data_IF_019850571039
#
_entry.id   IF_019850571039
#
_cell.length_a   1.000
_cell.length_b   1.000
_cell.length_c   1.000
_cell.angle_alpha   90.00
_cell.angle_beta   90.00
_cell.angle_gamma   90.00
#
_symmetry.space_group_name_H-M   'P 1'
#
loop_
_entity.id
_entity.type
_entity.pdbx_description
1 polymer ?
#
# COMPACT_ATOMS: atom_id res chain seq x y z
N UNK A 1 -4.58 -3.57 20.46
CA UNK A 1 -4.57 -3.66 20.31
C UNK A 1 -4.19 -2.70 19.18
N UNK A 2 -4.35 -2.81 18.77
CA UNK A 2 -3.44 -2.72 18.29
C UNK A 2 -3.67 -2.18 17.45
N UNK A 3 -3.30 -0.84 17.94
CA UNK A 3 -2.94 0.00 17.03
C UNK A 3 -1.56 0.16 16.80
N UNK A 4 -1.28 -0.43 18.18
CA UNK A 4 0.42 -0.18 18.07
C UNK A 4 0.86 -0.60 16.82
N UNK A 5 2.29 -0.27 16.41
CA UNK A 5 3.45 -1.10 15.47
C UNK A 5 3.69 -2.28 16.48
N UNK A 6 3.92 -3.06 15.98
CA UNK A 6 4.13 -4.37 16.08
C UNK A 6 5.68 -4.72 15.78
N UNK A 7 6.62 -5.71 16.80
CA UNK A 7 7.90 -5.76 16.14
C UNK A 7 7.97 -6.87 15.08
N UNK A 8 8.46 -6.52 14.15
CA UNK A 8 8.57 -7.16 12.72
C UNK A 8 9.23 -7.16 11.65
N UNK A 9 8.75 -7.42 10.11
CA UNK A 9 9.55 -6.94 9.32
C UNK A 9 8.15 -6.05 8.39
N UNK A 10 8.72 -4.99 7.70
CA UNK A 10 8.26 -3.73 6.60
C UNK A 10 8.24 -3.94 5.82
N UNK A 11 7.50 -3.62 4.96
CA UNK A 11 7.96 -3.43 3.62
C UNK A 11 7.64 -1.49 3.45
N UNK A 12 9.16 -0.79 2.77
CA UNK A 12 8.37 0.66 2.61
C UNK A 12 8.22 0.75 1.55
N UNK A 13 7.89 1.48 1.45
CA UNK A 13 7.19 2.27 -0.37
C UNK A 13 6.95 3.53 -0.34
N UNK A 14 7.45 4.20 -1.66
CA UNK A 14 7.39 6.28 -1.74
C UNK A 14 5.79 6.39 -2.34
N UNK A 15 5.30 7.27 -1.69
CA UNK A 15 4.56 7.97 -2.10
C UNK A 15 4.75 9.01 -2.45
N UNK A 16 5.11 10.09 -4.01
CA UNK A 16 5.46 11.24 -3.27
C UNK A 16 6.52 11.60 -2.69
N UNK A 17 7.00 12.08 -1.70
CA UNK A 17 8.24 12.47 -0.91
C UNK A 17 7.73 11.96 0.24
N UNK A 18 6.45 10.94 1.01
CA UNK A 18 6.32 10.45 2.07
C UNK A 18 6.85 8.88 1.86
N UNK A 19 6.95 8.21 3.15
CA UNK A 19 7.50 6.82 2.82
C UNK A 19 6.41 5.97 4.22
N UNK A 20 5.60 5.03 3.22
CA UNK A 20 4.75 4.48 4.22
C UNK A 20 5.77 2.84 4.62
N UNK A 21 4.59 2.16 5.40
CA UNK A 21 5.24 0.97 5.43
C UNK A 21 3.95 0.11 5.97
N UNK A 22 4.60 -1.01 5.14
CA UNK A 22 3.36 -2.16 5.86
C UNK A 22 3.92 -3.99 6.40
N UNK A 23 3.13 -3.97 7.16
CA UNK A 23 3.35 -5.15 7.91
C UNK A 23 3.70 -6.22 6.66
N UNK A 24 5.05 -6.73 6.83
CA UNK A 24 5.23 -7.86 5.86
C UNK A 24 4.26 -8.87 5.50
N UNK A 25 3.18 -9.57 6.16
CA UNK A 25 2.46 -10.31 6.11
C UNK A 25 1.66 -10.22 5.26
N UNK A 26 1.16 -8.96 5.32
CA UNK A 26 -0.12 -8.24 4.77
C UNK A 26 0.45 -8.07 2.92
N UNK A 27 1.29 -8.55 2.55
CA UNK A 27 1.82 -7.96 1.16
C UNK A 27 1.53 -9.50 0.56
N UNK A 28 1.33 -9.54 -0.32
CA UNK A 28 1.44 -11.07 -1.27
C UNK A 28 2.17 -10.96 -2.27
N UNK A 29 2.25 -9.84 -3.19
CA UNK A 29 3.26 -9.73 -3.77
C UNK A 29 3.56 -8.10 -4.73
N UNK A 30 4.30 -7.63 -5.05
CA UNK A 30 4.74 -6.50 -5.61
C UNK A 30 5.01 -6.64 -7.42
N UNK A 31 4.59 -5.85 -8.14
CA UNK A 31 4.34 -6.28 -9.17
C UNK A 31 4.49 -4.75 -10.19
N UNK A 32 5.32 -4.98 -11.08
CA UNK A 32 4.69 -3.51 -12.33
C UNK A 32 3.20 -3.40 -12.46
N UNK A 33 2.74 -2.62 -13.08
CA UNK A 33 1.25 -2.16 -12.99
C UNK A 33 1.33 -2.43 -14.25
N UNK A 34 0.15 -3.40 -14.31
CA UNK A 34 -0.33 -4.18 -15.41
C UNK A 34 -1.57 -3.07 -16.04
N UNK A 35 -2.11 -3.66 -17.11
CA UNK A 35 -3.60 -2.57 -17.42
C UNK A 35 -4.38 -2.58 -16.74
N UNK A 36 -4.69 -1.38 -16.31
CA UNK A 36 -5.87 -0.71 -15.28
C UNK A 36 -6.97 -0.58 -16.54
N UNK A 37 -8.19 -1.54 -16.01
CA UNK A 37 -9.37 -1.26 -16.83
C UNK A 37 -10.28 -0.72 -15.61
N UNK A 38 -10.55 0.86 -16.20
CA UNK A 38 -11.34 1.53 -15.47
C UNK A 38 -12.61 1.25 -15.42
N UNK A 39 -13.99 1.54 -14.02
CA UNK A 39 -15.02 0.99 -14.38
C UNK A 39 -15.60 2.25 -14.04
N UNK A 40 -16.55 2.32 -14.39
CA UNK A 40 -17.44 3.53 -14.03
C UNK A 40 -18.06 3.65 -12.71
N UNK A 41 -18.31 4.58 -11.83
CA UNK A 41 -19.59 4.32 -10.74
C UNK A 41 -18.42 3.98 -9.69
N UNK A 42 -16.87 3.55 -10.04
CA UNK A 42 -16.42 3.40 -8.69
C UNK A 42 -16.05 4.86 -7.88
N UNK A 43 -15.43 4.65 -6.67
CA UNK A 43 -15.14 5.64 -5.92
C UNK A 43 -13.48 6.34 -7.23
N UNK A 44 -13.62 7.86 -6.28
CA UNK A 44 -11.97 8.13 -7.43
C UNK A 44 -10.92 7.68 -7.17
N UNK A 45 -10.75 7.26 -5.81
CA UNK A 45 -9.60 6.83 -5.14
C UNK A 45 -9.32 5.27 -6.00
N UNK A 46 -10.56 4.97 -6.32
CA UNK A 46 -10.32 3.07 -6.56
C UNK A 46 -9.78 3.40 -8.17
N UNK A 47 -8.20 3.10 -8.82
CA UNK A 47 -7.98 3.77 -10.09
C UNK A 47 -8.57 2.80 -11.51
N UNK A 48 -9.34 1.62 -11.00
CA UNK A 48 -9.70 0.50 -11.57
C UNK A 48 -9.40 -0.72 -11.26
N UNK A 49 -9.53 -1.88 -11.95
CA UNK A 49 -9.19 -2.98 -11.30
C UNK A 49 -8.18 -3.47 -12.77
N UNK A 50 -7.05 -4.74 -11.98
CA UNK A 50 -6.44 -5.25 -12.77
C UNK A 50 -6.57 -7.01 -12.77
N UNK A 51 -6.41 -7.30 -13.49
CA UNK A 51 -6.51 -8.97 -13.69
C UNK A 51 -5.30 -9.54 -13.21
N UNK A 52 -4.74 -10.27 -12.54
CA UNK A 52 -3.50 -10.74 -11.94
C UNK A 52 -3.58 -12.50 -11.78
N UNK A 53 -3.10 -12.89 -12.81
CA UNK A 53 -3.30 -14.31 -12.79
C UNK A 53 -4.98 -14.67 -12.60
N UNK A 54 -5.58 -14.47 -13.87
CA UNK A 54 -7.10 -14.67 -13.24
C UNK A 54 -7.85 -14.01 -12.15
N UNK A 55 -7.39 -12.91 -11.40
CA UNK A 55 -7.77 -12.47 -9.94
C UNK A 55 -8.17 -11.25 -10.10
N UNK A 56 -9.30 -10.79 -10.08
CA UNK A 56 -9.68 -9.58 -10.50
C UNK A 56 -9.79 -8.67 -9.71
N UNK A 57 -8.77 -7.71 -9.36
CA UNK A 57 -8.09 -6.87 -7.99
C UNK A 57 -8.43 -5.27 -8.31
N UNK A 58 -9.21 -5.02 -7.33
CA UNK A 58 -9.47 -3.59 -7.35
C UNK A 58 -8.02 -2.94 -6.82
N UNK A 59 -7.63 -1.71 -7.72
CA UNK A 59 -6.26 -0.92 -7.61
C UNK A 59 -6.97 0.46 -6.90
N UNK A 60 -6.00 0.78 -5.93
CA UNK A 60 -5.99 1.56 -5.20
C UNK A 60 -5.43 2.56 -5.14
N UNK A 61 -5.00 4.31 -5.64
CA UNK A 61 -4.37 5.42 -5.67
C UNK A 61 -4.62 6.08 -3.93
N UNK A 62 -3.57 5.91 -3.74
CA UNK A 62 -3.37 6.64 -2.35
C UNK A 62 -3.49 7.82 -2.29
N UNK A 63 -2.12 8.10 -3.57
CA UNK A 63 -1.69 9.57 -3.50
C UNK A 63 -3.17 10.59 -4.14
N UNK A 64 -4.32 9.99 -4.76
CA UNK A 64 -5.11 10.20 -4.57
C UNK A 64 -6.38 10.68 -4.02
N UNK A 65 -6.29 9.61 -3.12
CA UNK A 65 -6.82 9.87 -1.85
C UNK A 65 -6.43 10.91 -0.54
N UNK A 66 -5.27 11.16 -0.53
CA UNK A 66 -4.84 12.11 0.29
C UNK A 66 -4.26 13.39 0.04
N UNK A 67 -4.24 13.27 -1.02
CA UNK A 67 -3.15 14.27 -1.74
C UNK A 67 -3.82 14.85 -3.02
N UNK A 68 -5.05 14.24 -3.40
CA UNK A 68 -6.02 14.38 -4.56
C UNK A 68 -5.12 14.75 -5.50
N UNK A 69 -3.98 13.94 -6.06
CA UNK A 69 -3.19 13.33 -7.23
C UNK A 69 -3.27 12.55 -7.70
N UNK A 70 -3.28 12.12 -8.96
CA UNK A 70 -3.48 11.04 -9.63
C UNK A 70 -1.89 10.22 -9.86
N UNK A 71 -1.77 9.36 -9.08
CA UNK A 71 -0.37 8.77 -9.53
C UNK A 71 0.09 8.59 -11.32
N UNK A 72 1.38 9.01 -11.44
CA UNK A 72 2.02 8.88 -13.02
C UNK A 72 2.55 7.65 -12.49
N UNK A 73 2.44 6.94 -13.95
CA UNK A 73 2.80 5.60 -14.25
C UNK A 73 3.93 5.91 -14.57
N UNK A 74 4.98 5.44 -13.96
CA UNK A 74 6.83 5.41 -14.34
C UNK A 74 7.66 4.01 -14.48
N UNK A 75 8.21 3.84 -14.90
CA UNK A 75 8.86 2.51 -14.91
C UNK A 75 9.26 2.19 -13.13
N UNK A 76 9.13 3.35 -12.14
CA UNK A 76 9.18 2.36 -11.16
C UNK A 76 8.35 2.31 -10.63
N UNK A 77 6.95 2.77 -11.01
CA UNK A 77 5.89 2.41 -10.17
C UNK A 77 5.25 1.04 -10.33
N UNK A 78 4.98 0.78 -8.82
CA UNK A 78 4.36 -0.58 -8.61
C UNK A 78 2.93 -0.56 -8.30
N UNK A 79 2.76 -1.66 -8.25
CA UNK A 79 1.49 -2.75 -7.54
C UNK A 79 1.87 -3.37 -6.20
N UNK A 80 1.14 -3.34 -5.20
CA UNK A 80 1.31 -3.83 -4.10
C UNK A 80 0.29 -4.73 -3.67
N UNK A 81 0.50 -5.76 -4.04
CA UNK A 81 -0.92 -6.69 -3.88
C UNK A 81 -0.97 -6.81 -2.35
N UNK A 82 -2.33 -6.28 -1.58
CA UNK A 82 -2.30 -6.82 0.01
C UNK A 82 -3.20 -7.53 0.23
N UNK A 83 -3.25 -8.55 1.01
CA UNK A 83 -4.66 -9.48 1.64
C UNK A 83 -5.18 -8.36 2.80
N UNK A 84 -6.66 -8.21 2.44
CA UNK A 84 -6.95 -7.81 3.41
C UNK A 84 -8.29 -8.86 4.28
N UNK A 85 -8.11 -8.99 5.57
CA UNK A 85 -8.55 -10.09 6.49
C UNK A 85 -10.16 -9.23 6.42
N UNK A 86 -11.09 -10.09 6.70
CA UNK A 86 -12.41 -9.48 7.29
C UNK A 86 -13.21 -10.63 8.51
N UNK A 87 -14.17 -10.60 8.94
CA UNK A 87 -14.62 -11.73 9.70
C UNK A 87 -14.15 -12.88 8.87
N UNK A 88 -14.83 -13.22 7.80
CA UNK A 88 -15.11 -14.02 7.16
C UNK A 88 -14.62 -14.75 5.97
N UNK A 89 -13.56 -13.21 5.72
CA UNK A 89 -13.23 -13.59 4.46
C UNK A 89 -11.81 -13.27 3.85
N UNK A 90 -10.82 -13.19 2.85
CA UNK A 90 -9.98 -12.85 2.65
C UNK A 90 -9.88 -12.11 1.48
N UNK A 91 -9.92 -10.65 1.42
CA UNK A 91 -9.77 -9.85 -0.17
C UNK A 91 -8.30 -9.70 -0.37
N UNK A 92 -7.84 -9.16 -1.84
CA UNK A 92 -6.81 -9.00 -2.03
C UNK A 92 -7.41 -7.53 -2.56
N UNK A 93 -6.61 -6.27 -2.74
CA UNK A 93 -6.02 -5.53 -2.32
C UNK A 93 -5.25 -4.67 -3.37
N UNK A 94 -4.93 -3.72 -4.67
CA UNK A 94 -3.87 -3.31 -4.94
C UNK A 94 -3.36 -1.89 -4.48
N UNK A 95 -2.66 -1.42 -3.95
CA UNK A 95 -2.05 -0.84 -3.84
C UNK A 95 -1.05 0.46 -4.87
N UNK A 96 -1.41 1.75 -5.24
CA UNK A 96 -0.03 1.81 -6.09
C UNK A 96 0.76 2.58 -5.75
N UNK A 97 2.24 2.53 -5.91
CA UNK A 97 2.72 3.68 -5.13
C UNK A 97 4.48 3.87 -6.17
N UNK A 98 4.71 5.24 -5.84
CA UNK A 98 5.55 5.62 -6.47
C UNK A 98 7.15 4.52 -7.02
N UNK A 99 7.03 3.87 -6.21
CA UNK A 99 8.01 3.24 -5.89
C UNK A 99 8.56 2.19 -4.74
N UNK A 100 8.73 1.16 -4.66
CA UNK A 100 9.55 0.29 -3.39
C UNK A 100 10.12 0.89 -3.06
N UNK A 101 10.93 0.80 -1.79
CA UNK A 101 12.56 1.28 -0.72
C UNK A 101 12.68 0.23 -0.33
N UNK A 102 12.34 -0.24 0.45
CA UNK A 102 12.76 -1.84 1.48
C UNK A 102 12.40 -2.46 2.42
N UNK A 103 13.03 -3.39 2.80
CA UNK A 103 12.00 -4.41 4.04
C UNK A 103 13.28 -4.34 4.88
N UNK A 104 12.41 -3.05 6.06
CA UNK A 104 12.96 -3.37 7.17
C UNK A 104 12.39 -4.20 8.84
N UNK A 105 13.38 -4.45 9.58
CA UNK A 105 12.70 -4.61 10.66
C UNK A 105 12.58 -3.78 11.78
N UNK A 106 11.61 -3.88 12.42
CA UNK A 106 11.72 -3.16 13.58
C UNK A 106 11.34 -4.07 14.85
N UNK A 107 11.94 -3.35 16.16
CA UNK A 107 11.86 -3.85 17.26
C UNK A 107 10.88 -2.80 18.19
N UNK A 108 10.24 -3.56 18.63
CA UNK A 108 9.22 -2.64 19.84
C UNK A 108 10.66 -1.86 20.36
N UNK A 109 11.96 -2.53 20.93
CA UNK A 109 12.22 -2.06 21.93
C UNK A 109 12.97 -0.89 21.45
N UNK A 110 12.92 -0.86 20.17
CA UNK A 110 13.91 0.28 19.41
C UNK A 110 13.02 1.51 19.07
N UNK A 111 11.54 1.75 19.46
CA UNK A 111 10.99 2.43 18.98
C UNK A 111 10.46 3.60 20.45
N UNK A 112 11.31 4.75 20.28
CA UNK A 112 10.71 4.93 21.45
C UNK A 112 9.45 6.03 21.79
N UNK A 113 9.26 6.31 20.90
CA UNK A 113 8.08 6.93 20.62
C UNK A 113 7.67 6.58 19.53
N UNK A 114 5.90 7.07 19.43
CA UNK A 114 5.50 6.64 18.58
C UNK A 114 6.00 6.97 16.99
N UNK A 115 6.08 5.92 16.23
CA UNK A 115 6.71 5.86 15.27
C UNK A 115 5.84 6.73 14.01
N UNK A 116 6.43 7.33 13.23
CA UNK A 116 5.75 8.09 12.07
C UNK A 116 5.75 6.88 11.03
N UNK A 117 6.25 5.73 10.96
CA UNK A 117 5.84 4.82 10.35
C UNK A 117 4.56 4.11 10.24
N UNK A 118 4.41 3.53 9.70
CA UNK A 118 3.38 2.48 9.93
C UNK A 118 2.39 3.57 9.11
N UNK A 119 0.81 3.16 9.16
CA UNK A 119 0.23 3.67 8.73
C UNK A 119 0.62 4.68 7.91
N UNK A 120 0.78 5.63 8.49
CA UNK A 120 1.20 6.57 7.67
C UNK A 120 2.01 7.09 7.64
N UNK A 121 2.78 7.36 7.48
CA UNK A 121 3.50 7.68 7.79
C UNK A 121 4.08 9.71 7.29
N UNK A 122 3.21 9.92 8.08
CA UNK A 122 3.19 10.93 7.92
C UNK A 122 4.15 11.84 8.48
N UNK A 123 4.69 12.25 8.48
CA UNK A 123 5.80 12.33 9.67
C UNK A 123 5.14 13.82 9.82
N UNK A 124 4.83 14.14 9.77
CA UNK A 124 4.22 15.78 9.47
C UNK A 124 2.91 15.24 10.74
N UNK A 125 2.67 14.73 11.10
CA UNK A 125 1.04 14.47 11.43
C UNK A 125 0.74 14.20 12.96
#
# INVERSE_FOLDING_TARGET
>A
MSDSIKSGQYLTFKIEDELFALEIFSVREILEIPDITVVPGMSNVIRGIVNIRGLVIPVIDIKKKFIDKETEITKDSIIIVVEINTDSDISLMGIMADAAESVISLNMADIEQPPKLGMTVNKNY
#
